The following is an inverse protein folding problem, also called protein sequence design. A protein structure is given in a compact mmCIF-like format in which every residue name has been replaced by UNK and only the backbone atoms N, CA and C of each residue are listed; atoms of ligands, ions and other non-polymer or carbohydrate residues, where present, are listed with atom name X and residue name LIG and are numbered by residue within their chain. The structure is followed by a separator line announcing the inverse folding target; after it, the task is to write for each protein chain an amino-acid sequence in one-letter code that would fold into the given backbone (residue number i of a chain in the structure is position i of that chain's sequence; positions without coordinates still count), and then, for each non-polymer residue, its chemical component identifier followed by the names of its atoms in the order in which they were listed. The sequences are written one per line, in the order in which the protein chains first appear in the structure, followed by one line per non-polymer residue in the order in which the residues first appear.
data_IF_537265015320
#
_entry.id   IF_537265015320
#
_cell.length_a   1.000
_cell.length_b   1.000
_cell.length_c   1.000
_cell.angle_alpha   90.00
_cell.angle_beta   90.00
_cell.angle_gamma   90.00
#
_symmetry.space_group_name_H-M   'P 1'
#
loop_
_entity.id
_entity.type
_entity.pdbx_description
1 polymer ?
#
# COMPACT_ATOMS: atom_id res chain seq x y z
N UNK A 1 -21.78 -17.27 20.59
CA UNK A 1 -20.79 -17.93 19.98
C UNK A 1 -20.28 -17.04 19.09
N UNK A 2 -21.38 -17.13 18.07
CA UNK A 2 -20.81 -16.42 16.95
C UNK A 2 -20.44 -15.10 16.77
N UNK A 3 -21.70 -13.85 17.61
CA UNK A 3 -21.66 -12.76 17.60
C UNK A 3 -20.06 -12.00 18.39
N UNK A 4 -19.73 -12.61 18.91
CA UNK A 4 -18.72 -12.44 19.56
C UNK A 4 -17.38 -12.70 18.94
N UNK A 5 -17.58 -13.83 17.70
CA UNK A 5 -15.95 -13.84 17.04
C UNK A 5 -16.39 -12.98 15.96
N UNK A 6 -17.46 -12.67 15.25
CA UNK A 6 -17.65 -12.01 14.40
C UNK A 6 -17.24 -10.65 14.35
N UNK A 7 -17.72 -9.88 16.44
CA UNK A 7 -17.19 -8.54 16.99
C UNK A 7 -15.56 -8.68 16.85
N UNK A 8 -14.70 -10.04 17.10
CA UNK A 8 -12.98 -9.51 17.10
C UNK A 8 -12.88 -9.78 15.83
N UNK A 9 -13.32 -10.09 14.86
CA UNK A 9 -12.94 -10.23 13.48
C UNK A 9 -12.79 -9.45 12.79
N UNK A 10 -14.30 -8.42 13.20
CA UNK A 10 -14.66 -6.96 12.70
C UNK A 10 -13.43 -6.41 13.30
N UNK A 11 -12.92 -6.52 14.15
CA UNK A 11 -12.58 -5.26 15.41
C UNK A 11 -10.77 -5.44 14.51
N UNK A 12 -10.17 -6.58 14.40
CA UNK A 12 -8.79 -7.27 13.82
C UNK A 12 -8.87 -6.54 12.04
N UNK A 13 -10.19 -6.42 11.55
CA UNK A 13 -10.38 -6.02 10.40
C UNK A 13 -9.95 -4.33 10.10
N UNK A 14 -11.08 -3.72 11.19
CA UNK A 14 -10.59 -2.25 11.25
C UNK A 14 -9.15 -2.02 11.38
N UNK A 15 -8.44 -2.54 12.40
CA UNK A 15 -7.25 -2.42 12.78
C UNK A 15 -6.85 -2.02 11.21
N UNK A 16 -6.42 -3.29 10.74
CA UNK A 16 -5.77 -3.29 9.33
C UNK A 16 -6.03 -1.98 8.14
N UNK A 17 -7.70 -1.47 8.33
CA UNK A 17 -7.93 -0.77 7.35
C UNK A 17 -7.32 0.30 7.99
N UNK A 18 -7.48 1.07 9.30
CA UNK A 18 -6.47 1.96 9.74
C UNK A 18 -5.29 2.23 9.56
N UNK A 19 -4.77 0.59 9.93
CA UNK A 19 -3.55 0.91 9.27
C UNK A 19 -2.72 1.42 7.83
N UNK A 20 -3.27 0.48 7.31
CA UNK A 20 -2.93 0.75 6.01
C UNK A 20 -3.51 1.91 5.03
N UNK A 21 -4.72 2.41 5.63
CA UNK A 21 -5.69 4.03 5.44
C UNK A 21 -4.40 4.78 5.19
N UNK A 22 -3.66 4.76 6.55
CA UNK A 22 -2.69 6.07 7.08
C UNK A 22 -1.42 5.60 5.64
N UNK A 23 -1.08 4.65 5.39
CA UNK A 23 -0.22 4.69 4.74
C UNK A 23 -0.29 4.82 3.48
N UNK A 24 -1.52 4.23 2.86
CA UNK A 24 -2.00 4.86 1.68
C UNK A 24 -2.58 6.76 1.30
N UNK A 25 -2.75 7.43 2.92
CA UNK A 25 -2.70 8.87 2.85
C UNK A 25 -1.48 9.08 2.60
N UNK A 26 -0.49 8.41 3.40
CA UNK A 26 0.83 9.20 2.98
C UNK A 26 1.66 8.98 1.33
N UNK A 27 1.17 7.99 1.41
CA UNK A 27 1.68 7.73 -0.35
C UNK A 27 0.94 8.60 -1.60
N UNK A 28 -0.41 8.75 -1.02
CA UNK A 28 -1.40 9.77 -2.19
C UNK A 28 -0.49 10.91 -1.70
N UNK A 29 -0.24 11.42 -0.66
CA UNK A 29 0.04 12.90 -0.26
C UNK A 29 1.32 13.07 -1.36
N UNK A 30 2.08 11.75 -1.05
CA UNK A 30 3.71 12.18 -1.57
C UNK A 30 3.38 12.34 -3.11
N UNK A 31 2.44 11.52 -3.35
CA UNK A 31 1.93 12.04 -5.39
C UNK A 31 1.55 12.82 -5.51
N UNK A 32 0.46 13.78 -4.77
CA UNK A 32 0.45 14.78 -5.10
C UNK A 32 1.13 16.09 -4.62
N UNK A 33 2.22 15.88 -3.40
CA UNK A 33 3.15 16.97 -3.35
C UNK A 33 4.01 17.12 -4.46
N UNK A 34 4.54 15.91 -5.08
CA UNK A 34 5.37 15.28 -5.71
C UNK A 34 4.98 16.23 -6.98
N UNK A 35 3.52 15.70 -7.59
CA UNK A 35 2.98 16.60 -8.76
C UNK A 35 2.85 18.49 -8.87
N UNK A 36 2.60 18.91 -7.50
CA UNK A 36 2.54 20.14 -7.01
C UNK A 36 3.96 20.99 -7.00
N UNK A 37 5.09 20.09 -7.38
CA UNK A 37 6.25 20.62 -6.92
C UNK A 37 7.15 20.89 -5.84
N UNK A 38 5.42 20.85 -4.58
CA UNK A 38 6.25 20.79 -3.07
C UNK A 38 7.08 19.54 -2.33
N UNK A 39 7.25 18.25 -3.00
CA UNK A 39 8.37 17.54 -2.51
C UNK A 39 9.31 16.96 -3.82
N UNK A 40 10.09 16.32 -3.81
CA UNK A 40 11.34 16.23 -4.64
C UNK A 40 11.35 14.76 -4.92
N UNK A 41 9.90 13.83 -5.43
CA UNK A 41 10.39 12.56 -5.99
C UNK A 41 9.85 12.83 -7.22
N UNK A 42 10.53 11.72 -7.52
CA UNK A 42 10.17 11.41 -9.11
C UNK A 42 8.76 11.44 -9.82
N UNK A 43 7.92 11.26 -10.76
CA UNK A 43 7.02 10.97 -11.34
C UNK A 43 7.04 10.15 -13.10
N UNK A 44 7.93 8.67 -12.27
CA UNK A 44 8.30 8.30 -13.93
C UNK A 44 7.02 7.56 -14.67
N UNK A 45 5.61 7.28 -14.14
CA UNK A 45 5.00 6.38 -14.41
C UNK A 45 3.75 7.19 -14.99
N UNK A 46 4.55 8.53 -16.16
CA UNK A 46 3.75 8.95 -16.64
C UNK A 46 2.18 8.44 -18.00
N UNK A 47 2.96 7.40 -18.72
CA UNK A 47 1.59 6.04 -19.36
C UNK A 47 0.52 5.66 -18.06
N UNK A 48 1.21 5.26 -17.27
CA UNK A 48 0.20 4.58 -15.84
C UNK A 48 -0.62 5.58 -15.47
N UNK A 49 -0.13 6.72 -15.11
CA UNK A 49 -0.96 7.88 -14.35
C UNK A 49 -2.04 8.12 -15.84
N UNK A 50 -1.76 8.21 -16.84
CA UNK A 50 -2.76 8.50 -17.95
C UNK A 50 -3.92 7.08 -18.19
N UNK A 51 -3.56 5.98 -18.30
CA UNK A 51 -4.64 4.97 -17.82
C UNK A 51 -5.32 4.90 -17.23
N UNK A 52 -4.96 4.96 -15.80
CA UNK A 52 -5.76 4.82 -14.99
C UNK A 52 -6.53 6.56 -14.52
N UNK A 53 -5.93 7.45 -15.00
CA UNK A 53 -6.70 8.86 -15.13
C UNK A 53 -8.23 8.22 -16.27
N UNK A 54 -8.24 7.95 -17.55
CA UNK A 54 -8.98 7.62 -17.96
C UNK A 54 -9.93 6.26 -17.31
N UNK A 55 -9.48 5.31 -17.05
CA UNK A 55 -10.34 4.48 -16.10
C UNK A 55 -11.45 5.18 -15.13
N UNK A 56 -10.84 6.10 -14.78
CA UNK A 56 -11.75 7.21 -13.22
C UNK A 56 -12.35 8.16 -14.20
N UNK A 57 -12.51 8.17 -15.79
CA UNK A 57 -13.05 8.86 -16.07
C UNK A 57 -12.70 10.50 -16.26
N UNK A 58 -11.27 10.84 -15.95
CA UNK A 58 -10.68 11.94 -15.96
C UNK A 58 -10.38 12.75 -17.38
N UNK A 59 -10.66 13.36 -17.76
CA UNK A 59 -10.08 14.32 -19.02
C UNK A 59 -8.44 13.78 -19.19
N UNK A 60 -8.11 13.32 -20.36
CA UNK A 60 -6.46 13.45 -20.29
C UNK A 60 -5.84 14.04 -21.54
N UNK A 61 -7.05 14.66 -22.26
CA UNK A 61 -6.55 15.34 -23.46
C UNK A 61 -6.06 17.03 -22.81
N UNK A 62 -4.77 16.63 -23.78
CA UNK A 62 -3.92 18.03 -23.43
C UNK A 62 -3.65 18.62 -22.22
N UNK A 63 -3.76 17.48 -20.86
CA UNK A 63 -3.12 17.69 -19.41
C UNK A 63 -1.58 17.09 -19.12
N UNK A 64 -1.42 17.82 -18.67
CA UNK A 64 0.31 17.41 -18.06
C UNK A 64 0.03 16.41 -17.44
N UNK A 65 1.19 15.80 -17.36
CA UNK A 65 1.10 14.53 -16.22
C UNK A 65 1.20 15.01 -14.97
N UNK A 66 2.01 16.25 -14.47
CA UNK A 66 2.01 16.24 -12.90
C UNK A 66 0.46 17.27 -12.60
N UNK A 67 -0.73 17.75 -13.06
CA UNK A 67 -2.02 18.02 -13.40
C UNK A 67 -2.94 16.68 -13.24
N UNK A 68 -2.54 15.87 -13.72
CA UNK A 68 -2.96 13.85 -14.00
C UNK A 68 -2.83 13.46 -12.51
N UNK A 69 -1.46 13.42 -12.34
CA UNK A 69 -0.92 13.17 -11.02
C UNK A 69 -2.11 14.03 -9.58
N UNK A 70 -1.73 14.97 -9.88
CA UNK A 70 -2.45 15.57 -8.69
C UNK A 70 -4.25 15.51 -8.34
N UNK A 71 -4.51 15.06 -9.59
CA UNK A 71 -6.11 15.28 -9.68
C UNK A 71 -6.17 13.73 -9.13
N UNK A 72 -5.70 12.62 -9.73
CA UNK A 72 -5.87 11.48 -9.69
C UNK A 72 -5.95 11.37 -8.25
N UNK A 73 -4.85 11.88 -7.39
CA UNK A 73 -4.27 11.78 -6.09
C UNK A 73 -5.87 12.62 -5.34
N UNK A 74 -6.23 13.81 -5.73
CA UNK A 74 -7.63 13.91 -4.81
C UNK A 74 -8.44 12.99 -5.06
N UNK A 75 -8.91 12.44 -6.13
CA UNK A 75 -10.09 11.11 -6.56
C UNK A 75 -9.86 10.20 -5.67
N UNK A 76 -8.50 9.71 -5.62
CA UNK A 76 -7.86 8.73 -4.63
C UNK A 76 -8.12 8.81 -2.96
N UNK A 77 -8.12 9.93 -2.42
CA UNK A 77 -7.88 10.65 -1.28
C UNK A 77 -8.95 10.88 -0.58
N UNK A 78 -10.47 11.04 -1.56
CA UNK A 78 -11.52 11.29 -1.98
C UNK A 78 -12.32 9.48 -0.92
N UNK A 79 -11.82 8.55 -1.88
CA UNK A 79 -12.31 7.18 -1.48
C UNK A 79 -11.40 6.99 -0.18
N UNK A 80 -10.56 7.31 0.28
CA UNK A 80 -10.04 7.50 1.80
C UNK A 80 -10.60 8.43 2.98
N UNK A 81 -11.26 8.89 2.58
CA UNK A 81 -11.93 9.78 3.70
C UNK A 81 -13.18 10.48 3.99
N UNK A 82 -13.98 10.21 3.07
CA UNK A 82 -15.31 10.59 2.39
C UNK A 82 -16.09 10.52 3.22
N UNK A 83 -16.81 11.28 3.74
CA UNK A 83 -18.07 11.39 4.78
C UNK A 83 -19.77 10.77 3.93
N UNK A 84 -19.59 11.63 2.96
CA UNK A 84 -21.36 10.72 2.49
C UNK A 84 -21.13 9.83 1.65
N UNK A 85 -22.28 9.08 1.57
CA UNK A 85 -22.62 8.05 0.71
C UNK A 85 -22.74 8.27 -0.81
N UNK A 86 -20.97 8.37 -1.02
CA UNK A 86 -21.07 8.49 -3.09
C UNK A 86 -20.62 7.44 -3.24
N UNK A 87 -20.63 6.73 -4.63
CA UNK A 87 -19.55 5.90 -5.70
C UNK A 87 -17.86 5.81 -5.09
N UNK A 88 -17.56 4.92 -4.63
CA UNK A 88 -16.34 4.83 -4.29
C UNK A 88 -15.81 4.28 -5.71
N UNK A 89 -15.21 5.58 -6.22
CA UNK A 89 -14.20 5.59 -7.41
C UNK A 89 -13.63 4.51 -8.09
N UNK A 90 -13.01 4.31 -7.01
CA UNK A 90 -11.68 3.02 -7.24
C UNK A 90 -12.31 1.97 -7.46
N UNK A 91 -13.43 1.33 -6.68
CA UNK A 91 -13.99 0.31 -6.92
C UNK A 91 -14.89 0.16 -7.98
N UNK A 92 -15.63 1.57 -8.43
CA UNK A 92 -16.39 1.93 -9.93
C UNK A 92 -15.74 1.61 -11.14
N UNK A 93 -14.29 2.28 -10.88
CA UNK A 93 -13.16 1.78 -12.18
C UNK A 93 -12.84 0.85 -12.27
N UNK A 94 -12.03 -0.17 -11.26
CA UNK A 94 -10.68 -1.13 -11.39
C UNK A 94 -11.90 -2.24 -10.65
N UNK A 95 -13.07 -2.29 -10.36
CA UNK A 95 -13.45 -4.01 -9.92
C UNK A 95 -14.16 -4.64 -11.16
N UNK A 96 -13.93 -5.88 -11.31
CA UNK A 96 -14.76 -6.87 -12.22
C UNK A 96 -15.94 -6.29 -12.20
N UNK A 97 -16.99 -6.79 -13.22
CA UNK A 97 -18.08 -6.10 -13.39
C UNK A 97 -19.20 -7.11 -12.64
N UNK A 98 -18.65 -8.39 -12.49
CA UNK A 98 -19.67 -9.99 -11.75
C UNK A 98 -19.24 -9.61 -10.44
N UNK A 99 -17.85 -8.75 -9.78
CA UNK A 99 -17.83 -8.48 -8.78
C UNK A 99 -18.30 -7.40 -7.64
N UNK A 100 -18.71 -6.59 -8.54
CA UNK A 100 -19.88 -5.72 -8.35
C UNK A 100 -21.14 -5.71 -8.34
N UNK A 101 -21.90 -6.25 -9.06
CA UNK A 101 -22.70 -7.00 -8.77
C UNK A 101 -22.93 -8.10 -7.80
N UNK A 102 -22.37 -8.76 -7.32
CA UNK A 102 -22.18 -9.52 -6.17
C UNK A 102 -21.94 -8.60 -4.95
N UNK A 103 -21.23 -8.04 -4.90
CA UNK A 103 -20.83 -6.60 -3.57
C UNK A 103 -22.35 -5.65 -3.50
N UNK A 104 -23.01 -5.58 -4.45
CA UNK A 104 -24.26 -4.67 -4.13
C UNK A 104 -25.26 -5.37 -3.66
N UNK A 105 -25.47 -6.64 -4.52
CA UNK A 105 -26.32 -7.45 -3.67
C UNK A 105 -26.94 -8.19 -2.48
N UNK A 106 -25.04 -8.17 -1.85
CA UNK A 106 -24.81 -8.29 -0.96
C UNK A 106 -25.31 -7.04 0.38
N UNK A 107 -25.08 -5.67 -0.22
CA UNK A 107 -25.15 -4.73 0.58
C UNK A 107 -23.80 -4.32 1.34
N UNK A 108 -22.75 -4.63 0.90
CA UNK A 108 -21.53 -4.80 1.53
C UNK A 108 -20.06 -3.71 0.46
N UNK A 109 -20.86 -2.51 -0.29
CA UNK A 109 -19.82 -1.80 -1.07
C UNK A 109 -19.47 -0.49 0.77
N UNK A 110 -18.59 -0.39 0.23
CA UNK A 110 -18.08 0.60 1.49
C UNK A 110 -18.57 2.15 0.81
N UNK A 111 -18.58 3.11 1.87
CA UNK A 111 -18.57 4.48 1.52
C UNK A 111 -17.06 4.77 1.77
N UNK A 112 -16.05 4.83 2.41
CA UNK A 112 -14.69 5.24 2.63
C UNK A 112 -14.37 4.29 3.85
N UNK A 113 -12.44 4.20 3.35
CA UNK A 113 -11.64 3.26 4.09
C UNK A 113 -11.83 3.94 5.96
N UNK A 114 -12.29 5.59 6.14
CA UNK A 114 -12.87 6.09 7.09
C UNK A 114 -13.69 5.67 8.46
N UNK A 115 -14.88 5.81 6.82
CA UNK A 115 -16.17 5.55 7.17
C UNK A 115 -16.29 4.02 7.71
N UNK A 116 -15.59 3.14 7.28
CA UNK A 116 -15.65 1.72 7.26
C UNK A 116 -15.14 1.30 8.94
N UNK A 117 -13.90 2.35 9.40
CA UNK A 117 -13.48 2.17 10.43
C UNK A 117 -14.64 2.57 11.22
N UNK A 118 -14.19 3.95 11.64
CA UNK A 118 -15.60 4.32 12.62
C UNK A 118 -16.46 3.73 12.75
N UNK A 119 -17.47 3.11 11.69
CA UNK A 119 -18.64 1.88 11.80
C UNK A 119 -18.32 0.99 12.11
N UNK A 120 -17.18 0.29 12.12
CA UNK A 120 -17.18 -1.03 12.78
C UNK A 120 -16.66 -0.92 14.25
N UNK A 121 -15.97 0.41 14.67
CA UNK A 121 -15.63 0.64 16.15
C UNK A 121 -17.39 0.95 16.97
N UNK A 122 -18.15 1.72 16.22
CA UNK A 122 -19.66 1.88 16.71
C UNK A 122 -19.87 0.74 16.75
N UNK A 123 -20.40 -0.47 15.71
CA UNK A 123 -21.07 -1.56 15.68
C UNK A 123 -20.63 -2.59 16.55
N UNK A 124 -19.34 -2.20 17.04
CA UNK A 124 -18.92 -3.43 17.76
C UNK A 124 -18.60 -2.70 19.54
N UNK A 125 -19.24 -1.83 19.77
CA UNK A 125 -19.49 -1.19 21.11
C UNK A 125 -20.30 -2.19 21.54
N UNK A 126 -20.53 -1.34 23.16
CA UNK A 126 -21.79 -2.03 23.95
C UNK A 126 -23.22 -2.09 23.33
N UNK A 127 -23.94 -3.58 23.40
CA UNK A 127 -24.95 -3.52 22.72
C UNK A 127 -25.19 -2.71 21.55
N UNK A 128 -24.68 -2.27 20.69
CA UNK A 128 -24.87 -1.50 19.34
C UNK A 128 -25.61 -2.34 18.73
N UNK A 129 -24.84 -3.40 18.55
CA UNK A 129 -24.91 -4.22 16.98
C UNK A 129 -25.15 -5.94 17.72
N UNK A 130 -26.31 -6.76 17.64
CA UNK A 130 -26.22 -7.80 18.18
C UNK A 130 -26.62 -8.74 17.43
N UNK A 131 -27.03 -8.19 15.85
CA UNK A 131 -26.87 -9.18 14.70
C UNK A 131 -25.44 -9.78 14.24
N UNK A 132 -25.25 -11.10 14.37
CA UNK A 132 -24.03 -11.13 13.94
C UNK A 132 -23.19 -11.23 12.23
N UNK A 133 -24.58 -11.43 11.39
CA UNK A 133 -24.84 -11.07 10.37
C UNK A 133 -24.26 -9.66 9.70
N UNK A 134 -24.66 -8.81 10.14
CA UNK A 134 -24.84 -6.97 10.23
C UNK A 134 -22.99 -7.01 10.55
N UNK A 135 -22.79 -7.83 11.38
CA UNK A 135 -21.29 -7.48 11.73
C UNK A 135 -20.53 -7.76 11.00
N UNK A 136 -20.72 -8.95 10.34
CA UNK A 136 -19.99 -9.68 9.04
C UNK A 136 -19.93 -9.18 8.01
N UNK A 137 -21.13 -8.42 7.40
CA UNK A 137 -21.20 -7.37 6.25
C UNK A 137 -20.21 -6.26 6.28
N UNK A 138 -20.58 -5.70 7.84
CA UNK A 138 -19.24 -4.77 8.23
C UNK A 138 -17.94 -4.78 7.84
N UNK A 139 -18.04 -6.45 8.12
CA UNK A 139 -16.47 -6.86 8.27
C UNK A 139 -16.04 -6.75 6.77
N UNK A 140 -16.49 -7.46 5.84
CA UNK A 140 -16.70 -7.41 4.29
C UNK A 140 -16.04 -5.96 4.23
N UNK A 141 -17.07 -5.07 4.22
CA UNK A 141 -17.06 -3.71 3.53
C UNK A 141 -15.35 -2.98 3.98
N UNK A 142 -14.96 -3.20 5.46
CA UNK A 142 -13.66 -3.17 5.91
C UNK A 142 -13.23 -4.10 4.87
N UNK A 143 -13.12 -4.97 4.16
CA UNK A 143 -12.25 -5.97 3.71
C UNK A 143 -11.97 -5.03 1.96
N UNK A 144 -13.07 -4.70 1.45
CA UNK A 144 -13.05 -4.09 0.51
C UNK A 144 -12.76 -2.71 0.54
N UNK A 145 -12.51 -1.99 1.20
CA UNK A 145 -12.42 -0.94 1.79
C UNK A 145 -10.69 -0.92 1.87
N UNK A 146 -10.05 -1.54 2.63
CA UNK A 146 -8.52 -2.18 2.40
C UNK A 146 -8.18 -2.64 1.36
N UNK A 147 -8.68 -3.50 0.53
CA UNK A 147 -7.73 -3.83 -1.09
C UNK A 147 -7.86 -2.33 -1.75
N UNK A 148 -9.17 -1.61 -1.97
CA UNK A 148 -9.12 -0.51 -2.92
C UNK A 148 -8.74 0.59 -2.51
N UNK A 149 -8.12 1.16 -1.27
CA UNK A 149 -7.51 2.13 -0.82
C UNK A 149 -6.28 1.87 -0.30
N UNK A 150 -6.11 0.90 0.94
CA UNK A 150 -5.08 0.75 1.24
C UNK A 150 -3.95 0.32 0.10
N UNK A 151 -4.07 -0.93 -0.46
CA UNK A 151 -3.73 -1.80 -1.76
C UNK A 151 -3.39 -1.25 -3.02
N UNK A 152 -4.85 -1.04 -3.43
CA UNK A 152 -4.83 -0.64 -4.72
C UNK A 152 -4.16 0.88 -5.34
N UNK A 153 -5.17 1.83 -4.21
CA UNK A 153 -5.06 3.26 -4.96
C UNK A 153 -2.57 3.22 -4.11
N UNK A 154 -2.54 2.67 -3.29
CA UNK A 154 -1.25 3.12 -2.80
C UNK A 154 -0.08 2.38 -3.59
N UNK A 155 -0.93 1.15 -4.42
CA UNK A 155 0.28 1.00 -5.95
C UNK A 155 -0.14 1.37 -6.84
N UNK A 156 -1.09 2.71 -6.82
CA UNK A 156 -1.31 3.51 -8.33
C UNK A 156 -0.53 4.64 -7.96
N UNK A 157 -0.42 4.97 -7.31
CA UNK A 157 0.38 6.32 -6.49
C UNK A 157 1.76 5.77 -6.32
N UNK A 158 2.62 4.83 -5.83
CA UNK A 158 3.47 3.68 -6.10
C UNK A 158 3.86 4.18 -8.34
N UNK A 159 3.40 3.29 -8.22
CA UNK A 159 3.42 2.98 -9.44
C UNK A 159 4.09 4.52 -10.49
N UNK A 160 3.10 5.64 -10.17
CA UNK A 160 2.81 6.71 -10.68
C UNK A 160 4.26 7.65 -10.33
N UNK A 161 4.49 7.32 -9.02
CA UNK A 161 6.22 8.23 -8.28
C UNK A 161 7.39 7.15 -9.09
N UNK A 162 7.43 6.13 -8.99
CA UNK A 162 8.54 4.96 -9.00
C UNK A 162 8.49 4.25 -10.44
N UNK A 163 7.48 4.81 -11.18
CA UNK A 163 7.22 3.57 -12.23
C UNK A 163 6.73 2.50 -12.13
N UNK A 164 5.76 1.83 -13.05
CA UNK A 164 5.42 0.59 -13.12
C UNK A 164 6.51 -0.94 -12.63
N UNK A 165 5.76 -1.65 -12.01
CA UNK A 165 6.75 -3.17 -11.43
C UNK A 165 7.02 -3.90 -12.62
N UNK A 166 8.35 -4.55 -12.19
CA UNK A 166 7.93 -5.40 -13.70
C UNK A 166 8.14 -6.98 -12.87
N UNK A 167 8.01 -7.92 -13.77
CA UNK A 167 8.38 -9.28 -13.24
C UNK A 167 9.47 -9.51 -12.84
N UNK A 168 9.67 -10.38 -11.43
CA UNK A 168 10.88 -10.58 -10.70
C UNK A 168 11.17 -11.93 -10.72
N UNK A 169 11.84 -12.80 -10.37
CA UNK A 169 12.02 -14.14 -10.11
C UNK A 169 13.51 -13.81 -8.52
N UNK A 170 13.12 -14.47 -7.49
CA UNK A 170 13.95 -14.09 -6.34
C UNK A 170 14.11 -15.37 -5.61
N UNK A 171 14.77 -15.24 -4.85
CA UNK A 171 15.09 -16.63 -3.86
C UNK A 171 14.53 -15.63 -2.71
N UNK A 172 13.72 -16.14 -1.82
CA UNK A 172 13.49 -15.58 -0.66
C UNK A 172 13.11 -16.51 0.61
N UNK A 173 14.73 -16.41 1.47
CA UNK A 173 14.95 -16.61 2.39
C UNK A 173 16.39 -15.95 3.18
N UNK A 174 16.24 -16.43 4.45
CA UNK A 174 16.88 -15.78 5.59
C UNK A 174 18.60 -16.01 4.86
N UNK A 175 18.81 -17.14 4.71
CA UNK A 175 20.08 -17.98 4.25
C UNK A 175 20.74 -16.57 2.73
N UNK A 176 19.96 -15.66 2.42
CA UNK A 176 20.08 -15.30 1.29
C UNK A 176 21.14 -14.11 2.11
N UNK A 177 21.00 -13.87 3.07
CA UNK A 177 22.25 -12.56 3.83
C UNK A 177 23.28 -13.20 2.92
N UNK A 178 24.23 -11.83 2.79
CA UNK A 178 25.84 -12.20 2.09
C UNK A 178 26.17 -12.02 3.65
N UNK A 179 27.81 -12.52 3.74
CA UNK A 179 28.62 -12.61 4.66
C UNK A 179 29.37 -11.53 4.24
N UNK A 180 30.25 -10.73 5.12
CA UNK A 180 30.73 -9.76 4.47
C UNK A 180 30.57 -8.06 4.05
N UNK A 181 29.15 -8.23 3.60
CA UNK A 181 27.95 -7.50 3.24
C UNK A 181 27.41 -6.81 4.27
N UNK A 182 27.32 -5.25 3.50
CA UNK A 182 26.35 -4.37 4.67
C UNK A 182 24.91 -5.05 4.52
N UNK A 183 24.29 -5.66 4.80
CA UNK A 183 23.05 -6.25 4.68
C UNK A 183 22.03 -5.45 5.25
N UNK A 184 21.12 -4.82 4.33
CA UNK A 184 20.02 -3.59 4.81
C UNK A 184 18.39 -4.13 5.03
N UNK A 185 17.57 -4.41 6.22
CA UNK A 185 16.45 -5.37 5.69
C UNK A 185 15.30 -3.91 5.61
N UNK A 186 14.78 -3.93 4.89
CA UNK A 186 13.81 -2.69 4.61
C UNK A 186 12.51 -3.42 5.26
N UNK A 187 11.57 -2.72 6.27
CA UNK A 187 10.74 -3.26 6.60
C UNK A 187 9.04 -2.70 6.85
N UNK A 188 8.06 -2.74 6.39
CA UNK A 188 6.86 -1.58 6.70
C UNK A 188 6.43 -1.94 5.24
N UNK A 189 5.32 -0.65 5.21
CA UNK A 189 4.29 -0.89 3.93
C UNK A 189 4.45 0.70 3.26
N UNK A 190 5.13 1.52 3.38
CA UNK A 190 5.52 2.87 2.96
C UNK A 190 6.32 2.89 2.04
N UNK A 191 5.81 2.77 0.71
CA UNK A 191 7.09 2.73 -0.73
C UNK A 191 7.74 3.98 -1.15
N UNK A 192 7.28 5.12 -0.82
CA UNK A 192 8.57 6.01 -0.82
C UNK A 192 9.08 6.01 -0.35
N UNK A 193 9.33 6.05 1.37
CA UNK A 193 10.51 5.74 2.31
C UNK A 193 11.90 4.63 1.78
N UNK A 194 10.97 3.46 1.38
CA UNK A 194 11.46 2.11 0.69
C UNK A 194 12.56 2.49 -0.76
N UNK A 195 11.91 3.13 -1.79
CA UNK A 195 12.36 3.63 -2.43
C UNK A 195 13.42 4.29 -2.36
N UNK A 196 13.53 5.83 -1.66
CA UNK A 196 14.65 6.77 -1.48
C UNK A 196 15.43 6.09 -0.90
N UNK A 197 15.00 4.83 0.24
CA UNK A 197 16.53 4.14 0.80
C UNK A 197 17.29 3.53 -0.23
N UNK A 198 16.92 2.62 -1.10
CA UNK A 198 17.19 1.99 -2.23
C UNK A 198 18.01 2.69 -2.70
N UNK A 199 17.52 3.82 -3.52
CA UNK A 199 18.23 4.55 -4.35
C UNK A 199 19.14 5.46 -3.55
N UNK A 200 19.56 5.95 -2.82
CA UNK A 200 20.14 6.53 -1.90
C UNK A 200 21.69 5.48 -1.75
N UNK A 201 21.17 4.26 -1.03
CA UNK A 201 22.27 3.32 -0.52
C UNK A 201 22.85 2.79 -1.66
N UNK A 202 22.04 2.83 -2.83
CA UNK A 202 23.00 2.51 -4.09
C UNK A 202 23.66 3.38 -4.51
N UNK A 203 24.02 4.71 -4.19
CA UNK A 203 24.76 5.64 -4.77
C UNK A 203 26.53 5.01 -4.22
N UNK A 204 27.46 6.21 -5.46
CA UNK A 204 28.70 5.73 -5.15
C UNK A 204 29.55 5.66 -3.74
N UNK A 205 28.78 6.79 -3.36
CA UNK A 205 29.31 7.62 -2.20
C UNK A 205 28.95 6.41 -1.16
N UNK A 206 28.13 5.79 -1.33
CA UNK A 206 27.21 5.05 -0.15
C UNK A 206 28.36 3.52 -0.01
N UNK A 207 28.45 2.85 -1.50
CA UNK A 207 29.47 1.78 -1.84
C UNK A 207 30.59 2.07 -1.32
N UNK A 208 31.00 3.43 -1.60
CA UNK A 208 32.38 3.62 -1.35
C UNK A 208 32.09 3.58 0.38
N UNK A 209 31.96 4.15 1.12
CA UNK A 209 31.71 4.37 2.20
C UNK A 209 31.91 2.55 3.14
N UNK A 210 30.56 2.04 2.77
CA UNK A 210 30.91 0.60 2.55
C UNK A 210 31.97 0.03 2.96
N UNK A 211 32.90 -0.12 1.88
CA UNK A 211 34.21 -0.71 1.16
C UNK A 211 35.20 0.28 2.46
N UNK A 212 35.11 0.95 2.59
CA UNK A 212 35.78 1.68 3.58
C UNK A 212 35.99 1.14 5.09
N UNK A 213 34.77 0.51 5.20
CA UNK A 213 34.51 0.26 6.77
C UNK A 213 34.91 -1.23 6.52
N UNK A 214 35.13 -2.49 5.41
CA UNK A 214 35.60 -3.56 5.46
C UNK A 214 35.17 -4.39 4.73
N UNK A 215 33.55 -4.04 4.47
CA UNK A 215 32.68 -4.23 3.63
C UNK A 215 32.81 -4.45 1.77
N UNK A 216 32.74 -5.75 1.55
CA UNK A 216 32.43 -5.85 -0.33
C UNK A 216 31.11 -5.02 -0.83
N UNK A 217 30.30 -4.69 -0.22
CA UNK A 217 28.95 -3.73 -0.44
C UNK A 217 27.92 -3.69 0.30
N UNK A 218 26.81 -3.06 -0.61
CA UNK A 218 25.25 -3.23 0.42
C UNK A 218 24.78 -4.24 -0.60
N UNK A 219 24.04 -4.72 0.48
CA UNK A 219 22.45 -5.78 0.15
C UNK A 219 21.50 -5.38 0.52
N UNK A 220 20.19 -5.24 -0.74
CA UNK A 220 18.53 -4.62 -0.07
C UNK A 220 18.02 -6.04 0.16
N UNK A 221 17.40 -6.15 1.13
CA UNK A 221 16.70 -6.95 1.95
C UNK A 221 15.12 -6.32 2.17
N UNK A 222 14.15 -7.44 1.80
CA UNK A 222 12.89 -6.75 1.87
C UNK A 222 11.89 -7.14 2.82
N UNK A 223 10.97 -7.07 3.50
CA UNK A 223 9.82 -7.54 4.32
C UNK A 223 8.61 -7.36 3.86
N UNK A 224 7.71 -8.07 3.85
CA UNK A 224 6.51 -7.41 3.93
C UNK A 224 5.84 -6.41 2.44
N UNK A 225 5.01 -5.57 2.76
CA UNK A 225 5.11 -4.63 0.84
C UNK A 225 6.20 -3.61 0.64
N UNK A 226 7.09 -3.39 1.82
CA UNK A 226 8.24 -2.63 1.33
C UNK A 226 9.08 -3.26 0.52
N UNK A 227 8.57 -4.81 0.40
CA UNK A 227 9.67 -5.86 -0.02
C UNK A 227 9.36 -5.65 -1.62
N UNK A 228 8.03 -5.76 -1.82
CA UNK A 228 7.10 -5.60 -2.78
C UNK A 228 7.06 -4.88 -3.88
N UNK A 229 7.35 -3.66 -3.08
CA UNK A 229 7.19 -2.08 -3.96
C UNK A 229 9.02 -2.01 -4.39
N UNK A 230 9.79 -2.66 -4.33
CA UNK A 230 11.11 -2.40 -4.53
C UNK A 230 11.57 -3.26 -5.32
N UNK A 231 11.15 -4.96 -5.12
CA UNK A 231 11.78 -5.73 -5.11
C UNK A 231 11.23 -5.72 -7.04
N UNK A 232 10.00 -5.48 -7.30
CA UNK A 232 9.68 -5.02 -8.50
C UNK A 232 10.15 -4.09 -9.19
N UNK A 233 11.05 -3.27 -8.70
CA UNK A 233 11.44 -1.58 -9.34
C UNK A 233 12.73 -1.41 -9.07
N UNK A 234 13.68 -2.17 -8.75
CA UNK A 234 14.92 -2.09 -7.93
C UNK A 234 15.83 -3.84 -8.29
N UNK A 235 16.38 -4.08 -9.16
CA UNK A 235 16.90 -5.00 -9.14
C UNK A 235 17.88 -5.66 -7.96
N UNK A 236 17.75 -6.77 -7.92
CA UNK A 236 18.62 -7.27 -6.54
C UNK A 236 18.44 -7.32 -5.40
N UNK A 237 16.56 -6.27 -5.14
CA UNK A 237 16.54 -6.32 -3.74
C UNK A 237 15.80 -8.08 -3.34
N UNK A 238 16.09 -8.36 -2.18
CA UNK A 238 15.60 -9.82 -2.04
C UNK A 238 14.48 -9.57 -0.98
N UNK A 239 13.65 -10.78 -1.33
CA UNK A 239 12.69 -10.66 -0.51
C UNK A 239 13.29 -11.97 0.95
N UNK A 240 12.87 -11.31 2.13
CA UNK A 240 13.04 -12.04 3.40
C UNK A 240 12.18 -13.21 3.86
N UNK A 241 11.14 -12.44 4.16
CA UNK A 241 9.64 -12.44 4.85
C UNK A 241 8.90 -12.12 4.64
N UNK A 242 7.57 -12.03 4.95
CA UNK A 242 6.55 -11.54 5.70
C UNK A 242 5.62 -10.72 6.84
N UNK A 243 5.30 -10.58 7.26
CA UNK A 243 5.18 -9.09 8.12
C UNK A 243 5.21 -10.26 9.76
N UNK A 244 4.72 -11.56 9.62
CA UNK A 244 4.70 -12.49 10.84
C UNK A 244 6.18 -12.94 10.71
N UNK A 245 7.06 -13.05 9.85
CA UNK A 245 8.13 -13.73 9.78
C UNK A 245 9.59 -12.58 10.02
N UNK A 246 8.92 -11.17 10.65
CA UNK A 246 9.87 -10.36 10.09
C UNK A 246 10.39 -10.65 11.89
N UNK A 247 9.86 -11.13 12.91
CA UNK A 247 10.21 -11.03 14.22
C UNK A 247 11.14 -12.38 14.46
N UNK A 248 10.39 -13.57 13.90
CA UNK A 248 11.74 -14.78 13.50
C UNK A 248 12.96 -14.09 13.22
N UNK A 249 13.00 -13.56 11.74
CA UNK A 249 14.24 -12.99 11.44
C UNK A 249 15.05 -12.43 12.47
N UNK A 250 14.06 -11.31 12.89
CA UNK A 250 14.93 -10.25 14.18
C UNK A 250 15.88 -11.34 15.52
N UNK A 251 14.79 -12.14 15.76
CA UNK A 251 14.72 -13.32 16.79
C UNK A 251 16.24 -14.18 16.59
N UNK A 252 16.43 -14.69 15.08
CA UNK A 252 17.98 -15.11 14.58
C UNK A 252 19.06 -13.98 15.02
N UNK A 253 18.76 -13.10 15.34
CA UNK A 253 20.29 -12.59 15.21
C UNK A 253 21.15 -12.68 14.18
N UNK A 254 20.35 -12.12 12.97
CA UNK A 254 20.82 -12.35 11.53
C UNK A 254 20.95 -11.00 10.92
N UNK A 255 20.41 -10.34 11.66
CA UNK A 255 19.92 -8.68 11.73
C UNK A 255 20.33 -7.69 12.63
N UNK A 256 21.14 -6.50 12.17
CA UNK A 256 21.39 -5.47 13.73
C UNK A 256 20.46 -4.65 13.36
#
# INVERSE_FOLDING_TARGET
ADLIVSRNLLRSAAGGVAQHGAHAREVLLSLKFAAEGKLKLPLLGAKRIREVCRAFGINTRGQSTRRLASRLADVLLADLSRALPEEYRSIAALAPAERKEVWQKLDILPISAYNEVFDAFHRTGCGTDGDWQSVMKQFLRCGLAFCYTGVVAANIATDALFGVGHRATSKVNVGALKKGWINIAVHGHLPTLVSEIVRIGRTQEFIDLAKKHGAEGIQFYGICCSCLAAMYRYEGVIPLSNAIGAELVLGTGALD
#
